data_IF_835767738195
#
_entry.id   IF_835767738195
#
_cell.length_a   1.000
_cell.length_b   1.000
_cell.length_c   1.000
_cell.angle_alpha   90.00
_cell.angle_beta   90.00
_cell.angle_gamma   90.00
#
_symmetry.space_group_name_H-M   'P 1'
#
loop_
_entity.id
_entity.type
_entity.pdbx_description
1 polymer ?
#
# COMPACT_ATOMS: atom_id res chain seq x y z
N UNK A 1 -2.90 18.20 1.07
CA UNK A 1 -2.98 16.84 -0.15
C UNK A 1 -1.69 15.80 0.19
N UNK A 2 -1.97 14.57 1.12
CA UNK A 2 -1.47 13.52 1.36
C UNK A 2 -0.72 13.10 0.58
N UNK A 3 -0.20 12.26 0.48
CA UNK A 3 -0.02 11.07 -0.50
C UNK A 3 1.14 9.77 0.61
N UNK A 4 0.36 8.64 0.53
CA UNK A 4 0.63 7.90 1.21
C UNK A 4 1.10 6.93 -0.07
N UNK A 5 2.81 6.33 0.30
CA UNK A 5 3.22 5.05 -1.05
C UNK A 5 3.32 3.78 0.33
N UNK A 6 3.24 3.00 -0.71
CA UNK A 6 3.81 1.98 0.01
C UNK A 6 5.15 0.73 -1.14
N UNK A 7 6.21 1.41 -0.18
CA UNK A 7 7.23 0.97 -0.44
C UNK A 7 7.22 -0.46 -0.98
N UNK A 8 6.60 -1.29 -0.88
CA UNK A 8 6.71 -2.85 -0.31
C UNK A 8 5.61 -3.13 -1.65
N UNK A 9 4.84 -2.29 -2.15
CA UNK A 9 3.74 -2.51 -3.35
C UNK A 9 3.96 -1.67 -4.38
N UNK A 10 5.11 -2.05 -5.61
CA UNK A 10 5.29 -0.90 -6.48
C UNK A 10 4.16 -0.63 -7.53
N UNK A 11 3.89 0.75 -6.56
CA UNK A 11 2.86 1.23 -8.06
C UNK A 11 1.44 1.28 -6.84
N UNK A 12 1.60 1.03 -5.89
CA UNK A 12 0.54 1.18 -5.14
C UNK A 12 0.75 2.11 -4.20
N UNK A 13 -0.33 2.98 -4.63
CA UNK A 13 -0.44 4.92 -3.66
C UNK A 13 -2.00 5.14 -3.69
N UNK A 14 -1.91 5.74 -2.47
CA UNK A 14 -3.62 6.49 -2.10
C UNK A 14 -3.14 8.09 -1.54
N UNK A 15 -3.88 8.48 -2.08
CA UNK A 15 -3.93 10.58 -1.40
C UNK A 15 -4.97 10.51 -0.94
N UNK A 16 -5.48 11.41 -0.01
CA UNK A 16 -6.18 11.89 1.55
C UNK A 16 -5.86 13.72 1.28
N UNK A 17 -6.95 13.65 2.16
CA UNK A 17 -7.08 15.41 2.33
C UNK A 17 -6.08 15.11 3.85
N UNK A 18 -5.79 14.53 4.36
CA UNK A 18 -5.51 14.42 5.48
C UNK A 18 -4.47 13.00 5.69
N UNK A 19 -3.38 12.99 6.18
CA UNK A 19 -2.31 12.02 7.07
C UNK A 19 -3.33 10.42 6.89
N UNK A 20 -4.41 10.92 8.19
CA UNK A 20 -5.35 9.34 8.13
C UNK A 20 -5.86 8.81 7.03
N UNK A 21 -6.23 10.20 6.72
CA UNK A 21 -7.37 9.85 5.33
C UNK A 21 -6.83 8.64 4.33
N UNK A 22 -5.19 9.61 3.61
CA UNK A 22 -4.27 8.46 2.79
C UNK A 22 -3.93 7.82 2.89
N UNK A 23 -3.54 7.15 4.46
CA UNK A 23 -3.22 5.71 5.04
C UNK A 23 -4.48 4.99 5.01
N UNK A 24 -5.60 5.50 5.58
CA UNK A 24 -6.94 4.06 5.40
C UNK A 24 -7.15 3.71 4.00
N UNK A 25 -6.98 5.29 3.12
CA UNK A 25 -6.92 4.83 1.92
C UNK A 25 -6.38 3.91 1.03
N UNK A 26 -4.61 4.05 1.64
CA UNK A 26 -3.71 2.97 1.31
C UNK A 26 -3.59 1.84 1.92
N UNK A 27 -4.56 1.41 3.01
CA UNK A 27 -5.28 0.09 3.50
C UNK A 27 -6.00 -0.59 2.85
N UNK A 28 -6.94 0.09 2.31
CA UNK A 28 -8.07 -0.16 1.60
C UNK A 28 -7.35 -0.93 0.02
N UNK A 29 -6.77 -0.11 -0.53
CA UNK A 29 -5.65 -0.36 -1.93
C UNK A 29 -4.53 -1.46 -1.60
N UNK A 30 -4.40 -1.79 -0.55
CA UNK A 30 -3.53 -2.73 -0.28
C UNK A 30 -4.16 -3.90 -0.42
N UNK A 31 -5.48 -3.97 0.25
CA UNK A 31 -6.07 -5.42 -0.05
C UNK A 31 -6.45 -5.48 -1.29
N UNK A 32 -7.25 -4.86 -1.84
CA UNK A 32 -7.31 -4.69 -3.28
C UNK A 32 -6.69 -5.22 -3.77
N UNK A 33 -5.01 -4.78 -4.00
CA UNK A 33 -3.55 -5.24 -4.78
C UNK A 33 -3.28 -6.62 -4.33
N UNK A 34 -3.49 -7.12 -3.00
CA UNK A 34 -3.65 -8.25 -2.93
C UNK A 34 -4.43 -9.46 -3.31
N UNK A 35 -5.47 -8.83 -3.07
CA UNK A 35 -6.45 -9.68 -3.84
C UNK A 35 -6.05 -10.00 -5.35
N UNK A 36 -6.18 -8.59 -6.04
CA UNK A 36 -5.80 -8.69 -7.70
C UNK A 36 -4.59 -9.33 -7.96
N UNK A 37 -3.27 -9.84 -7.08
CA UNK A 37 -2.41 -10.32 -7.06
C UNK A 37 -2.46 -11.47 -7.07
N UNK A 38 -3.37 -11.79 -6.45
CA UNK A 38 -3.64 -13.48 -5.86
C UNK A 38 -4.29 -14.28 -7.31
N UNK A 39 -5.45 -13.22 -7.90
CA UNK A 39 -6.29 -13.53 -9.00
C UNK A 39 -4.92 -13.59 -9.98
N UNK A 40 -4.09 -13.11 -10.33
CA UNK A 40 -2.93 -12.99 -11.41
C UNK A 40 -1.81 -13.67 -11.47
N UNK A 41 -1.64 -14.75 -9.90
CA UNK A 41 -0.48 -15.43 -9.46
C UNK A 41 0.55 -14.71 -9.55
N UNK A 42 0.83 -12.86 -9.36
CA UNK A 42 1.51 -12.04 -8.91
C UNK A 42 2.10 -12.68 -8.32
N UNK A 43 3.50 -13.08 -7.90
CA UNK A 43 4.37 -13.00 -6.64
C UNK A 43 4.26 -11.61 -5.34
N UNK A 44 3.19 -12.07 -4.76
CA UNK A 44 3.37 -11.11 -3.56
C UNK A 44 4.81 -10.84 -2.49
N UNK A 45 5.27 -9.54 -2.73
CA UNK A 45 6.57 -9.15 -1.88
C UNK A 45 6.23 -9.79 -0.90
N UNK A 46 7.29 -9.89 0.10
CA UNK A 46 6.61 -9.96 1.95
C UNK A 46 6.82 -8.81 2.10
N UNK A 47 6.13 -8.78 3.12
CA UNK A 47 6.17 -6.81 4.07
C UNK A 47 7.66 -7.30 4.65
N UNK A 48 8.72 -6.86 4.16
CA UNK A 48 9.76 -6.47 5.21
C UNK A 48 9.19 -5.57 6.19
N UNK A 49 8.89 -6.41 7.11
CA UNK A 49 7.91 -6.13 8.84
C UNK A 49 9.37 -5.48 9.42
N UNK A 50 9.45 -3.97 8.97
CA UNK A 50 10.25 -3.30 10.36
C UNK A 50 10.43 -1.98 9.41
N UNK A 51 9.63 -0.93 10.22
CA UNK A 51 9.84 0.60 9.97
C UNK A 51 11.31 0.53 9.99
N UNK A 52 11.76 1.11 8.59
CA UNK A 52 13.79 1.57 8.29
C UNK A 52 13.20 2.73 7.93
N UNK A 53 11.94 3.66 8.28
CA UNK A 53 12.53 4.97 8.59
C UNK A 53 12.59 5.52 9.65
N UNK A 54 13.20 5.83 10.31
CA UNK A 54 13.58 6.74 11.26
C UNK A 54 14.65 7.19 11.02
#
# INVERSE_FOLDING_TARGET
LFIAEVPELPGCMADGHSYQEAVSNAETIINEWLETAKDLGRTIPKPKGKLMYA
#
